data_IF_259427773922
#
_entry.id   IF_259427773922
#
_cell.length_a   1.000
_cell.length_b   1.000
_cell.length_c   1.000
_cell.angle_alpha   90.00
_cell.angle_beta   90.00
_cell.angle_gamma   90.00
#
_symmetry.space_group_name_H-M   'P 1'
#
loop_
_entity.id
_entity.type
_entity.pdbx_description
1 polymer ?
#
# COMPACT_ATOMS: atom_id res chain seq x y z
N UNK A 1 0.22 25.60 17.06
CA UNK A 1 0.19 25.59 15.83
C UNK A 1 0.96 24.62 15.02
N UNK A 2 0.48 23.32 14.09
CA UNK A 2 1.37 23.07 13.54
C UNK A 2 1.91 23.71 12.16
N UNK A 3 3.38 23.70 12.26
CA UNK A 3 4.00 23.89 10.92
C UNK A 3 3.74 22.90 9.74
N UNK A 4 2.58 23.25 8.76
CA UNK A 4 2.62 21.92 7.58
C UNK A 4 3.55 22.85 6.37
N UNK A 5 4.58 21.65 5.84
CA UNK A 5 5.12 22.70 4.56
C UNK A 5 4.56 22.92 3.65
N UNK A 6 4.97 24.11 3.12
CA UNK A 6 3.98 24.48 1.71
C UNK A 6 5.08 23.09 1.11
N UNK A 7 4.04 22.71 -0.44
CA UNK A 7 4.25 21.74 -1.15
C UNK A 7 3.47 21.95 -2.65
N UNK A 8 4.65 22.14 -3.56
CA UNK A 8 4.87 22.23 -4.73
C UNK A 8 4.59 21.15 -5.53
N UNK A 9 3.25 20.18 -5.77
CA UNK A 9 2.82 19.99 -6.28
C UNK A 9 3.24 19.21 -7.53
N UNK A 10 3.07 20.47 -8.56
CA UNK A 10 3.77 20.66 -10.38
C UNK A 10 5.20 20.35 -9.91
N UNK A 11 5.82 20.68 -9.42
CA UNK A 11 7.49 20.45 -9.60
C UNK A 11 8.07 19.35 -9.51
N UNK A 12 7.61 18.65 -8.28
CA UNK A 12 7.20 17.33 -7.82
C UNK A 12 6.84 15.69 -9.07
N UNK A 13 6.22 16.72 -9.47
CA UNK A 13 5.38 15.87 -10.61
C UNK A 13 6.31 15.83 -12.07
N UNK A 14 6.79 17.01 -12.74
CA UNK A 14 8.13 17.47 -13.61
C UNK A 14 9.10 16.62 -13.16
N UNK A 15 9.54 16.64 -11.91
CA UNK A 15 10.70 15.73 -11.76
C UNK A 15 10.33 14.18 -11.59
N UNK A 16 9.54 13.60 -11.11
CA UNK A 16 8.98 12.14 -11.70
C UNK A 16 8.85 11.80 -13.06
N UNK A 17 8.25 12.83 -13.64
CA UNK A 17 8.08 12.44 -15.14
C UNK A 17 9.70 12.59 -15.91
N UNK A 18 10.53 13.39 -15.36
CA UNK A 18 11.86 13.53 -15.98
C UNK A 18 13.07 12.17 -15.41
N UNK A 19 12.26 11.28 -14.66
CA UNK A 19 13.00 10.42 -13.99
C UNK A 19 12.57 8.94 -14.83
N UNK A 20 10.80 9.08 -15.27
CA UNK A 20 10.47 7.80 -15.37
C UNK A 20 10.49 7.74 -17.01
N UNK A 21 11.11 8.89 -18.10
CA UNK A 21 11.22 9.24 -18.93
C UNK A 21 13.05 8.75 -19.84
N UNK A 22 13.38 8.57 -18.43
CA UNK A 22 14.63 8.54 -18.21
C UNK A 22 15.06 7.24 -18.51
N UNK A 23 14.33 6.30 -17.37
CA UNK A 23 14.38 4.97 -17.04
C UNK A 23 13.14 4.25 -17.97
N UNK A 24 12.36 4.61 -18.75
CA UNK A 24 11.25 4.04 -19.62
C UNK A 24 12.19 4.08 -20.74
N UNK A 25 12.29 4.94 -21.41
CA UNK A 25 13.21 5.55 -22.46
C UNK A 25 13.88 5.64 -23.10
N UNK A 26 14.88 5.81 -22.09
CA UNK A 26 16.38 6.61 -22.21
C UNK A 26 16.31 7.61 -22.91
N UNK A 27 15.20 8.79 -22.83
CA UNK A 27 15.31 9.92 -23.26
C UNK A 27 16.03 11.02 -22.08
N UNK A 28 17.13 11.78 -22.77
CA UNK A 28 17.52 12.76 -21.49
C UNK A 28 16.55 14.26 -21.97
N UNK A 29 16.41 14.33 -20.57
CA UNK A 29 15.40 15.38 -20.37
C UNK A 29 15.94 16.57 -19.53
N UNK A 30 15.21 17.93 -19.60
CA UNK A 30 15.63 19.11 -19.13
C UNK A 30 14.72 19.70 -18.97
N UNK A 31 14.34 21.09 -18.22
CA UNK A 31 13.47 22.04 -17.40
C UNK A 31 13.74 23.11 -18.63
N UNK A 32 12.82 23.63 -18.71
CA UNK A 32 12.58 24.44 -19.76
C UNK A 32 11.35 25.51 -19.54
N UNK A 33 11.55 26.81 -19.42
CA UNK A 33 10.54 28.09 -19.06
C UNK A 33 9.58 27.48 -19.89
N UNK A 34 8.02 27.27 -19.35
CA UNK A 34 7.11 27.65 -20.71
C UNK A 34 6.62 28.96 -20.66
N UNK A 35 6.42 28.85 -22.16
CA UNK A 35 5.99 30.82 -22.60
C UNK A 35 4.84 30.85 -22.79
N UNK A 36 3.92 30.01 -23.06
CA UNK A 36 2.85 30.01 -23.66
C UNK A 36 2.49 30.23 -25.05
N UNK A 37 3.54 30.35 -25.73
CA UNK A 37 3.56 30.95 -27.26
C UNK A 37 2.65 30.83 -28.11
N UNK A 38 2.46 31.41 -29.07
CA UNK A 38 1.71 31.20 -30.28
C UNK A 38 2.32 29.73 -30.99
N UNK A 39 3.51 29.33 -30.78
CA UNK A 39 4.21 28.04 -31.68
C UNK A 39 3.60 26.96 -30.80
N UNK A 40 3.03 27.20 -30.08
CA UNK A 40 2.87 25.65 -29.43
C UNK A 40 1.13 24.82 -29.54
N UNK A 41 1.67 23.43 -29.86
CA UNK A 41 0.64 22.55 -30.09
C UNK A 41 0.05 21.99 -29.62
N UNK A 42 -1.07 21.70 -28.33
CA UNK A 42 -0.99 20.31 -27.32
C UNK A 42 -1.62 19.34 -28.36
N UNK A 43 -1.03 18.20 -27.81
CA UNK A 43 -1.58 16.78 -28.43
C UNK A 43 -1.54 16.00 -27.02
N UNK A 44 -2.47 14.84 -27.46
CA UNK A 44 -3.48 13.88 -26.37
C UNK A 44 -2.79 12.21 -26.76
N UNK A 45 -2.96 11.88 -26.30
CA UNK A 45 -2.39 10.24 -26.54
C UNK A 45 -4.19 9.43 -26.58
N UNK A 46 -4.00 8.75 -27.76
CA UNK A 46 -5.23 7.82 -27.87
C UNK A 46 -5.24 6.42 -27.12
N UNK A 47 -4.18 6.26 -26.47
CA UNK A 47 -4.55 5.24 -25.33
C UNK A 47 -4.68 5.71 -23.54
N UNK A 48 -4.94 7.08 -23.68
CA UNK A 48 -5.57 8.20 -22.49
C UNK A 48 -5.16 8.43 -21.46
N UNK A 49 -3.94 8.55 -21.73
CA UNK A 49 -3.47 9.76 -20.22
C UNK A 49 -2.03 10.65 -20.62
N UNK A 50 -1.60 10.53 -22.03
CA UNK A 50 -0.33 11.72 -21.99
C UNK A 50 -1.35 12.97 -22.41
N UNK A 51 -0.51 13.40 -21.89
CA UNK A 51 -0.84 15.38 -22.59
C UNK A 51 0.71 16.21 -22.47
N UNK A 52 0.98 16.46 -23.79
CA UNK A 52 2.35 16.86 -23.87
C UNK A 52 2.06 18.24 -24.90
N UNK A 53 2.90 19.30 -25.38
CA UNK A 53 3.08 19.95 -26.63
C UNK A 53 4.09 20.12 -26.87
N UNK A 54 4.08 20.65 -27.91
CA UNK A 54 5.43 20.84 -29.19
C UNK A 54 5.34 22.22 -29.57
N UNK A 55 6.95 22.25 -29.43
CA UNK A 55 7.24 23.98 -29.95
C UNK A 55 7.48 23.50 -31.55
N UNK A 56 5.99 24.06 -32.23
CA UNK A 56 6.52 24.06 -33.59
C UNK A 56 7.19 24.82 -34.60
N UNK A 57 7.80 25.90 -33.55
CA UNK A 57 8.42 26.93 -34.14
C UNK A 57 10.28 25.71 -35.12
N UNK A 58 10.15 24.88 -33.47
CA UNK A 58 11.56 24.23 -33.43
C UNK A 58 11.19 22.57 -34.01
N UNK A 59 10.00 22.24 -34.48
CA UNK A 59 9.48 21.84 -35.25
C UNK A 59 9.90 21.98 -37.17
N UNK A 60 9.17 23.54 -37.82
CA UNK A 60 9.19 23.81 -38.94
C UNK A 60 11.01 24.28 -38.98
N UNK A 61 11.72 24.73 -37.82
CA UNK A 61 13.08 24.81 -38.30
C UNK A 61 13.80 23.27 -38.51
N UNK A 62 13.88 22.05 -37.50
CA UNK A 62 14.36 21.41 -38.28
C UNK A 62 13.77 20.43 -39.43
N UNK A 63 12.60 20.48 -39.65
CA UNK A 63 12.40 19.96 -40.81
C UNK A 63 12.57 20.72 -42.16
N UNK A 64 12.87 21.81 -42.02
CA UNK A 64 13.13 22.64 -43.55
C UNK A 64 14.02 23.59 -42.70
N UNK A 65 15.51 23.49 -43.00
CA UNK A 65 17.03 23.71 -42.83
C UNK A 65 16.84 25.69 -43.48
N UNK A 66 15.63 25.90 -44.30
CA UNK A 66 15.73 27.39 -44.72
C UNK A 66 15.29 28.28 -43.49
N UNK A 67 14.50 27.91 -42.79
CA UNK A 67 14.04 28.50 -41.50
C UNK A 67 14.79 28.31 -40.24
N UNK A 68 15.95 27.89 -40.45
CA UNK A 68 17.22 27.89 -39.14
C UNK A 68 17.29 29.12 -38.72
N UNK A 69 17.91 29.76 -40.10
CA UNK A 69 18.42 30.97 -39.54
C UNK A 69 17.25 32.50 -39.37
N UNK A 70 16.20 32.19 -39.34
CA UNK A 70 15.45 33.26 -38.95
C UNK A 70 15.12 33.46 -37.26
N UNK A 71 14.74 34.95 -36.91
CA UNK A 71 14.73 35.13 -35.61
C UNK A 71 12.89 35.01 -35.03
N UNK A 72 12.64 34.68 -34.06
CA UNK A 72 11.23 34.49 -33.77
C UNK A 72 10.62 35.78 -34.19
N UNK A 73 9.92 35.73 -35.23
CA UNK A 73 8.57 36.90 -35.63
C UNK A 73 7.34 36.49 -35.46
N UNK A 74 6.41 37.24 -35.46
CA UNK A 74 4.65 36.45 -35.33
C UNK A 74 3.84 35.93 -36.88
N UNK A 75 4.49 36.19 -37.81
CA UNK A 75 4.30 35.93 -38.90
C UNK A 75 4.35 34.40 -39.20
N UNK A 76 6.01 33.86 -38.40
CA UNK A 76 6.60 32.67 -38.49
C UNK A 76 5.90 31.56 -37.52
N UNK A 77 5.70 32.12 -36.14
CA UNK A 77 4.87 31.65 -35.10
C UNK A 77 3.20 30.75 -35.55
N UNK A 78 2.68 31.45 -36.20
CA UNK A 78 1.16 31.77 -36.99
C UNK A 78 1.75 30.26 -38.35
N UNK A 79 2.64 30.46 -39.10
CA UNK A 79 3.13 29.79 -40.09
C UNK A 79 3.36 28.10 -39.73
N UNK A 80 4.01 28.17 -38.92
CA UNK A 80 4.69 26.72 -37.72
C UNK A 80 3.61 26.14 -37.40
N UNK A 81 2.69 26.68 -36.69
CA UNK A 81 1.60 26.04 -35.97
C UNK A 81 0.88 25.51 -37.78
N UNK A 82 0.43 26.40 -38.51
CA UNK A 82 -0.44 25.69 -39.85
C UNK A 82 0.17 24.56 -40.26
N UNK A 83 1.58 24.83 -40.71
CA UNK A 83 2.31 23.29 -41.04
C UNK A 83 2.16 22.79 -40.40
N UNK A 84 2.42 22.76 -38.89
CA UNK A 84 1.90 21.66 -38.53
C UNK A 84 1.22 20.65 -37.94
N UNK A 85 -0.28 21.46 -38.18
CA UNK A 85 -1.80 21.15 -37.67
C UNK A 85 -2.08 20.66 -39.55
N UNK A 86 -1.36 21.26 -40.26
CA UNK A 86 -1.76 20.23 -41.80
C UNK A 86 -0.92 19.07 -42.24
N UNK A 87 0.13 18.52 -41.69
CA UNK A 87 1.05 18.06 -42.13
C UNK A 87 0.67 16.73 -41.30
N UNK A 88 -0.23 16.47 -40.17
CA UNK A 88 -1.04 14.82 -40.37
C UNK A 88 -2.14 15.51 -39.12
N UNK A 89 -2.71 14.61 -38.72
CA UNK A 89 -4.22 14.01 -38.28
C UNK A 89 -3.30 13.35 -37.16
N UNK A 90 -2.47 12.49 -36.98
CA UNK A 90 -1.99 11.44 -36.45
C UNK A 90 -0.30 11.56 -35.63
N UNK A 91 -0.16 11.86 -34.82
CA UNK A 91 1.72 11.69 -34.48
C UNK A 91 1.91 10.78 -34.21
N UNK A 92 3.00 10.21 -34.11
CA UNK A 92 3.94 9.64 -33.69
C UNK A 92 5.08 10.26 -33.01
N UNK A 93 5.64 9.67 -31.79
CA UNK A 93 6.95 11.05 -31.34
C UNK A 93 8.04 9.21 -31.06
N UNK A 94 9.24 8.96 -31.86
CA UNK A 94 9.54 7.21 -32.23
C UNK A 94 10.26 7.43 -30.80
N UNK A 95 10.84 8.47 -29.83
CA UNK A 95 11.71 8.40 -28.16
C UNK A 95 11.22 8.22 -27.80
N UNK A 96 9.07 8.04 -27.49
CA UNK A 96 8.70 7.02 -26.53
C UNK A 96 7.81 6.15 -27.05
N UNK A 97 7.57 5.63 -28.15
CA UNK A 97 7.10 4.45 -28.54
C UNK A 97 6.17 4.39 -29.58
N UNK A 98 6.39 3.35 -30.32
CA UNK A 98 5.71 3.47 -31.75
C UNK A 98 4.06 3.09 -31.33
N UNK A 99 4.01 2.21 -30.24
CA UNK A 99 2.47 1.92 -29.87
C UNK A 99 1.71 3.39 -29.32
N UNK A 100 2.59 4.31 -28.69
CA UNK A 100 1.60 5.22 -28.70
C UNK A 100 1.37 6.49 -29.51
N UNK A 101 0.49 6.97 -30.05
CA UNK A 101 -0.18 7.71 -30.59
C UNK A 101 -0.70 9.08 -30.28
N UNK A 102 -0.34 10.25 -30.49
CA UNK A 102 -0.75 11.34 -30.65
C UNK A 102 -1.95 11.94 -31.50
N UNK A 103 -3.00 12.92 -30.98
CA UNK A 103 -4.17 13.72 -31.72
C UNK A 103 -4.10 15.33 -31.44
N UNK A 104 -4.28 15.95 -32.26
CA UNK A 104 -4.03 17.29 -32.16
C UNK A 104 -5.80 17.33 -31.03
N UNK A 105 -5.75 18.47 -30.33
CA UNK A 105 -6.30 18.39 -29.44
C UNK A 105 -6.26 20.15 -29.29
N UNK A 106 -8.27 20.63 -28.77
CA UNK A 106 -8.59 21.54 -28.49
C UNK A 106 -7.90 22.13 -27.27
N UNK A 107 -7.81 23.56 -26.64
CA UNK A 107 -7.32 24.06 -25.03
C UNK A 107 -7.47 22.36 -24.17
N UNK A 108 -6.51 21.88 -23.40
CA UNK A 108 -6.61 21.72 -22.10
C UNK A 108 -5.43 22.43 -20.76
N UNK A 109 -5.97 22.98 -20.11
CA UNK A 109 -5.31 23.92 -19.19
C UNK A 109 -4.34 22.78 -18.12
N UNK A 110 -3.62 22.73 -18.66
CA UNK A 110 -2.42 21.67 -17.49
C UNK A 110 -1.42 22.71 -16.32
N UNK A 111 -0.96 23.47 -16.83
CA UNK A 111 0.26 23.93 -16.62
C UNK A 111 0.29 25.29 -16.94
N UNK A 112 0.94 26.60 -16.42
CA UNK A 112 0.63 28.09 -16.51
C UNK A 112 2.06 28.42 -17.18
N UNK A 113 1.84 29.87 -17.55
CA UNK A 113 3.02 30.75 -18.34
C UNK A 113 3.62 30.82 -17.21
N UNK A 114 5.24 30.63 -17.47
CA UNK A 114 6.19 31.10 -16.64
C UNK A 114 6.65 29.65 -15.66
N UNK A 115 5.87 28.60 -15.73
CA UNK A 115 6.25 27.16 -14.69
C UNK A 115 7.60 26.45 -15.60
N UNK A 116 8.54 25.93 -15.06
CA UNK A 116 9.52 25.19 -15.89
C UNK A 116 9.01 23.77 -15.65
N UNK A 117 9.18 23.27 -16.93
CA UNK A 117 8.62 21.94 -17.46
C UNK A 117 9.72 20.71 -17.38
N UNK A 118 9.59 19.81 -17.22
CA UNK A 118 9.94 18.51 -18.02
C UNK A 118 9.99 18.78 -19.65
N UNK A 119 11.05 18.92 -20.57
CA UNK A 119 10.75 18.56 -22.07
C UNK A 119 12.33 17.76 -22.39
N UNK A 120 12.06 17.50 -23.45
CA UNK A 120 13.32 16.59 -24.05
C UNK A 120 13.27 17.05 -25.80
N UNK A 121 14.45 16.99 -26.67
CA UNK A 121 14.33 17.04 -27.80
C UNK A 121 13.72 15.94 -28.50
N UNK A 122 12.62 16.05 -29.31
CA UNK A 122 12.26 15.01 -30.50
C UNK A 122 13.21 15.26 -31.96
N UNK A 123 12.79 14.39 -33.07
CA UNK A 123 12.78 14.82 -34.29
C UNK A 123 11.56 15.23 -34.67
N UNK A 124 10.24 15.74 -33.70
CA UNK A 124 9.16 16.98 -34.41
C UNK A 124 9.71 18.05 -33.46
N UNK A 125 10.71 18.19 -32.87
CA UNK A 125 10.98 19.06 -32.33
C UNK A 125 11.30 18.96 -30.42
N UNK A 126 10.84 20.42 -29.91
CA UNK A 126 10.91 20.61 -28.38
C UNK A 126 9.24 20.10 -27.86
N UNK A 127 9.80 18.90 -27.10
CA UNK A 127 8.11 18.18 -26.49
C UNK A 127 8.53 18.99 -24.83
N UNK A 128 7.37 19.62 -24.26
CA UNK A 128 6.77 19.41 -22.79
C UNK A 128 6.30 18.56 -22.23
N UNK A 129 5.64 18.39 -21.35
CA UNK A 129 4.98 17.02 -20.59
C UNK A 129 4.19 17.73 -19.90
N UNK A 130 2.94 17.82 -19.85
CA UNK A 130 1.88 18.38 -18.92
C UNK A 130 1.15 17.16 -18.43
N UNK A 131 1.15 16.06 -18.68
CA UNK A 131 0.58 14.85 -18.26
C UNK A 131 1.37 13.72 -19.41
N UNK A 132 1.55 12.76 -17.60
CA UNK A 132 1.96 11.65 -18.07
C UNK A 132 1.05 10.28 -17.13
N UNK A 133 0.65 8.93 -18.09
CA UNK A 133 -0.22 8.23 -17.17
C UNK A 133 1.05 7.80 -16.27
N UNK A 134 0.57 8.36 -15.34
CA UNK A 134 1.32 7.96 -13.60
C UNK A 134 1.25 5.95 -13.77
N UNK A 135 2.52 5.54 -13.61
CA UNK A 135 2.12 3.72 -13.61
C UNK A 135 2.11 4.04 -11.63
N UNK A 136 1.20 3.71 -11.50
CA UNK A 136 0.58 3.58 -10.52
C UNK A 136 1.14 2.13 -9.90
N UNK A 137 2.00 1.83 -9.41
CA UNK A 137 2.75 0.28 -8.68
C UNK A 137 1.39 0.00 -8.02
N UNK A 138 0.78 -1.32 -8.73
CA UNK A 138 -0.60 -1.46 -8.40
C UNK A 138 -0.07 -2.50 -7.69
N UNK A 139 0.28 -2.38 -6.22
CA UNK A 139 0.39 -3.20 -5.37
C UNK A 139 -1.23 -4.16 -4.70
N UNK A 140 -0.98 -5.31 -5.36
CA UNK A 140 -2.19 -6.10 -4.85
C UNK A 140 -2.50 -6.24 -2.99
N UNK A 141 -3.57 -5.92 -2.84
CA UNK A 141 -3.71 -5.70 -1.04
C UNK A 141 -3.57 -7.32 -0.98
N UNK A 142 -3.86 -8.12 -1.40
CA UNK A 142 -3.82 -10.03 -1.33
C UNK A 142 -2.83 -10.74 -1.23
N UNK A 143 -1.66 -9.63 -1.41
CA UNK A 143 -0.35 -10.27 -1.60
C UNK A 143 0.78 -9.64 -0.26
N UNK A 144 -0.19 -8.76 0.66
CA UNK A 144 0.41 -7.90 1.40
C UNK A 144 0.47 -9.27 2.75
N UNK A 145 1.47 -9.35 3.52
CA UNK A 145 1.30 -10.02 4.44
C UNK A 145 1.23 -9.77 5.82
N UNK A 146 -0.06 -10.85 6.56
CA UNK A 146 -1.06 -10.72 7.75
C UNK A 146 -0.49 -11.50 8.79
N UNK A 147 -0.48 -11.19 10.23
CA UNK A 147 -0.26 -12.32 11.61
C UNK A 147 -1.38 -12.49 11.60
N UNK A 148 -1.17 -13.60 11.19
CA UNK A 148 -2.61 -14.75 12.02
C UNK A 148 -2.28 -15.37 13.58
N UNK A 149 -3.12 -15.08 13.94
CA UNK A 149 -3.26 -16.45 15.68
C UNK A 149 -4.18 -17.17 15.77
N UNK A 150 -3.72 -17.91 15.89
CA UNK A 150 -4.70 -19.12 16.55
C UNK A 150 -4.92 -19.33 17.84
N UNK A 151 -5.92 -18.92 18.43
CA UNK A 151 -5.88 -18.66 19.78
C UNK A 151 -6.81 -19.69 20.20
N UNK A 152 -6.43 -20.39 21.23
CA UNK A 152 -6.97 -21.42 21.87
C UNK A 152 -8.60 -20.91 22.83
N UNK A 153 -8.08 -20.07 23.98
CA UNK A 153 -8.95 -19.27 24.71
C UNK A 153 -8.28 -18.21 25.60
N UNK A 154 -8.85 -18.08 26.77
CA UNK A 154 -8.23 -16.46 27.47
C UNK A 154 -9.26 -17.02 28.96
N UNK A 155 -8.80 -16.07 29.85
CA UNK A 155 -8.63 -15.59 31.17
C UNK A 155 -8.64 -14.70 31.59
N UNK A 156 -9.45 -14.27 32.39
CA UNK A 156 -9.34 -12.93 33.22
C UNK A 156 -8.53 -13.29 34.82
N UNK A 157 -7.30 -12.29 35.01
CA UNK A 157 -6.45 -12.07 35.82
C UNK A 157 -6.35 -11.11 36.68
N UNK A 158 -6.09 -11.36 37.59
CA UNK A 158 -5.46 -9.74 38.41
C UNK A 158 -4.36 -9.35 37.90
N UNK A 159 -3.87 -8.30 38.33
CA UNK A 159 -2.39 -7.39 37.39
C UNK A 159 -1.63 -8.02 38.72
N UNK A 160 -2.27 -8.04 40.12
CA UNK A 160 -1.70 -8.85 41.10
C UNK A 160 -0.77 -9.90 40.94
N UNK A 161 -1.93 -10.85 40.51
CA UNK A 161 -1.63 -12.05 39.89
C UNK A 161 -0.50 -12.33 39.15
N UNK A 162 -0.86 -11.58 38.27
CA UNK A 162 0.36 -11.82 36.72
C UNK A 162 1.66 -11.80 37.46
N UNK A 163 1.95 -10.91 38.03
CA UNK A 163 3.12 -10.24 38.70
C UNK A 163 3.93 -11.41 39.76
N UNK A 164 3.26 -12.32 40.08
CA UNK A 164 3.72 -13.52 40.75
C UNK A 164 4.37 -14.46 40.22
N UNK A 165 3.45 -14.65 39.10
CA UNK A 165 3.35 -16.05 38.32
C UNK A 165 5.21 -16.40 37.70
N UNK A 166 5.13 -17.58 37.99
CA UNK A 166 6.80 -18.28 37.84
C UNK A 166 6.40 -19.72 37.19
N UNK A 167 7.44 -19.76 36.23
CA UNK A 167 7.74 -20.85 35.78
C UNK A 167 7.44 -22.24 36.50
N UNK A 168 6.31 -23.01 36.14
CA UNK A 168 5.84 -24.34 36.89
C UNK A 168 4.35 -24.37 37.16
N UNK A 169 4.02 -22.30 37.75
CA UNK A 169 2.59 -22.26 38.12
C UNK A 169 1.49 -22.79 36.96
N UNK A 170 0.37 -22.94 36.99
CA UNK A 170 -0.25 -23.86 36.07
C UNK A 170 -2.01 -22.44 35.82
N UNK A 171 -2.29 -21.29 34.65
CA UNK A 171 -2.94 -20.61 34.40
C UNK A 171 -4.36 -21.31 33.63
N UNK A 172 -5.24 -21.73 34.39
CA UNK A 172 -6.86 -22.04 34.28
C UNK A 172 -6.57 -21.30 32.62
N UNK A 173 -7.30 -22.30 31.56
CA UNK A 173 -8.27 -21.41 30.73
C UNK A 173 -9.56 -21.61 30.63
N UNK A 174 -9.84 -20.75 31.06
CA UNK A 174 -11.69 -20.05 32.12
C UNK A 174 -12.50 -20.29 30.81
N UNK A 175 -12.24 -19.16 29.48
CA UNK A 175 -12.81 -19.48 28.42
C UNK A 175 -12.27 -20.21 27.10
N UNK A 176 -12.57 -21.27 26.43
CA UNK A 176 -12.07 -22.39 24.87
C UNK A 176 -13.18 -21.64 23.83
N UNK A 177 -12.46 -21.33 23.01
CA UNK A 177 -13.29 -21.01 21.81
C UNK A 177 -12.70 -21.36 20.29
N UNK A 178 -11.27 -21.60 20.15
CA UNK A 178 -10.47 -21.95 19.11
C UNK A 178 -11.02 -20.95 18.08
N UNK A 179 -10.50 -19.13 17.96
CA UNK A 179 -10.64 -18.30 17.93
C UNK A 179 -9.62 -18.02 16.74
N UNK A 180 -9.76 -17.70 15.30
CA UNK A 180 -9.04 -17.35 14.32
C UNK A 180 -8.49 -15.22 14.30
N UNK A 181 -7.32 -15.26 14.72
CA UNK A 181 -7.71 -13.60 14.69
C UNK A 181 -6.20 -12.96 13.51
N UNK A 182 -6.47 -11.70 13.12
CA UNK A 182 -5.86 -11.38 11.87
C UNK A 182 -5.80 -10.05 12.76
N UNK A 183 -4.09 -9.53 13.22
CA UNK A 183 -4.19 -8.64 13.84
C UNK A 183 -5.25 -7.87 15.10
N UNK A 184 -5.01 -9.00 15.68
CA UNK A 184 -6.05 -9.02 17.47
C UNK A 184 -7.66 -8.30 16.62
N UNK A 185 -8.11 -8.49 15.23
CA UNK A 185 -9.32 -8.87 15.12
C UNK A 185 -9.88 -10.16 14.85
N UNK A 186 -10.83 -11.00 15.42
CA UNK A 186 -11.55 -11.93 15.21
C UNK A 186 -12.09 -11.92 13.90
N UNK A 187 -11.51 -12.48 12.83
CA UNK A 187 -11.82 -12.90 11.68
C UNK A 187 -12.83 -14.28 11.35
N UNK A 188 -12.66 -14.98 12.40
CA UNK A 188 -13.86 -16.76 12.48
C UNK A 188 -13.10 -17.06 13.69
N UNK A 189 -13.65 -18.77 13.45
CA UNK A 189 -13.21 -19.43 14.45
C UNK A 189 -12.34 -20.85 13.86
N UNK A 190 -11.84 -21.96 14.29
CA UNK A 190 -11.35 -23.63 13.95
C UNK A 190 -11.26 -24.40 14.86
N UNK A 191 -11.68 -25.65 14.28
CA UNK A 191 -11.49 -26.77 14.71
C UNK A 191 -10.52 -27.74 14.29
N UNK A 192 -9.96 -28.48 15.29
CA UNK A 192 -8.58 -29.01 14.92
C UNK A 192 -9.34 -30.52 15.27
N UNK A 193 -8.55 -31.52 13.95
CA UNK A 193 -9.21 -32.50 14.11
C UNK A 193 -7.96 -33.74 14.67
N UNK A 194 -7.92 -34.87 14.93
CA UNK A 194 -7.42 -35.98 15.81
C UNK A 194 -5.86 -36.27 14.78
N UNK A 195 -6.22 -35.37 14.07
CA UNK A 195 -4.53 -35.44 12.77
C UNK A 195 -4.02 -34.11 13.14
N UNK A 196 -4.01 -33.13 14.09
CA UNK A 196 -3.78 -31.50 14.20
C UNK A 196 -3.96 -30.89 12.87
N UNK A 197 -4.98 -31.06 12.65
CA UNK A 197 -5.05 -30.26 10.92
C UNK A 197 -6.45 -29.37 11.89
N UNK A 198 -6.50 -28.16 11.47
CA UNK A 198 -6.96 -27.14 11.37
C UNK A 198 -8.49 -26.50 10.27
N UNK A 199 -9.49 -26.90 10.12
CA UNK A 199 -10.55 -26.67 9.29
C UNK A 199 -10.75 -24.80 9.38
N UNK A 200 -10.71 -24.57 8.94
CA UNK A 200 -11.04 -22.78 9.14
C UNK A 200 -12.72 -22.43 8.76
N UNK A 201 -13.19 -21.71 9.53
CA UNK A 201 -14.68 -21.17 9.15
C UNK A 201 -14.14 -19.64 9.15
N UNK A 202 -13.96 -18.74 8.15
CA UNK A 202 -14.53 -16.93 8.62
C UNK A 202 -15.34 -16.73 9.05
N UNK A 203 -16.14 -15.92 10.11
CA UNK A 203 -17.02 -15.44 10.32
C UNK A 203 -17.46 -14.04 9.55
N UNK A 204 -18.91 -13.91 9.10
CA UNK A 204 -19.54 -12.56 8.76
C UNK A 204 -19.45 -11.46 10.28
N UNK A 205 -18.66 -10.57 10.48
CA UNK A 205 -18.55 -9.99 11.58
C UNK A 205 -19.66 -9.51 11.66
N UNK A 206 -20.82 -9.87 12.74
CA UNK A 206 -21.35 -9.24 13.71
C UNK A 206 -20.65 -8.75 15.03
N UNK A 207 -20.32 -7.65 14.99
CA UNK A 207 -19.47 -6.76 15.74
C UNK A 207 -20.00 -6.32 16.97
N UNK A 208 -20.33 -7.54 17.46
CA UNK A 208 -20.79 -7.24 18.77
C UNK A 208 -19.73 -7.02 20.01
N UNK A 209 -19.33 -6.15 20.00
CA UNK A 209 -18.70 -6.00 21.22
C UNK A 209 -19.30 -5.69 22.06
N UNK A 210 -19.59 -6.74 23.47
CA UNK A 210 -20.13 -6.69 24.76
C UNK A 210 -19.47 -5.60 24.95
N UNK A 211 -19.58 -4.41 25.02
CA UNK A 211 -19.23 -3.35 26.10
C UNK A 211 -19.91 -3.66 27.27
N UNK A 212 -19.25 -4.63 28.68
CA UNK A 212 -19.61 -4.81 29.86
C UNK A 212 -18.97 -3.44 30.57
N UNK A 213 -20.21 -2.81 30.88
CA UNK A 213 -19.81 -1.58 31.35
C UNK A 213 -19.35 -1.81 33.10
N UNK A 214 -17.85 -1.75 33.47
CA UNK A 214 -17.45 -2.04 34.68
C UNK A 214 -17.45 -0.76 35.64
N UNK A 215 -18.59 -0.90 36.48
CA UNK A 215 -19.05 -0.03 37.58
C UNK A 215 -17.26 0.00 38.50
N UNK A 216 -17.27 1.50 38.36
CA UNK A 216 -15.54 1.33 39.24
C UNK A 216 -15.94 1.80 40.53
N UNK A 217 -15.47 0.63 41.63
CA UNK A 217 -15.14 0.46 42.58
C UNK A 217 -13.60 0.50 42.87
N UNK A 218 -12.52 1.23 42.45
CA UNK A 218 -11.10 0.67 42.13
C UNK A 218 -10.66 1.20 43.61
N UNK A 219 -10.53 0.21 44.57
CA UNK A 219 -9.76 0.85 45.41
C UNK A 219 -8.05 0.63 45.46
N UNK A 220 -7.62 -0.34 44.71
CA UNK A 220 -6.20 -0.15 44.16
C UNK A 220 -5.51 -0.77 42.56
N UNK A 221 -5.09 -0.22 42.01
CA UNK A 221 -4.84 -0.41 40.42
C UNK A 221 -4.62 -2.38 40.25
N UNK A 222 -3.74 -2.93 41.44
CA UNK A 222 -3.59 -4.74 41.76
C UNK A 222 -4.65 -5.42 41.57
N UNK A 223 -5.84 -4.35 41.54
CA UNK A 223 -7.12 -5.56 41.22
C UNK A 223 -8.15 -5.49 40.28
N UNK A 224 -7.37 -4.68 39.07
CA UNK A 224 -7.57 -4.81 37.68
C UNK A 224 -7.61 -5.83 37.12
N UNK A 225 -8.83 -6.43 36.52
CA UNK A 225 -8.64 -7.67 35.86
C UNK A 225 -8.47 -7.33 34.57
N UNK A 226 -7.36 -8.00 33.63
CA UNK A 226 -7.19 -8.33 32.50
C UNK A 226 -7.47 -9.97 32.08
N UNK A 227 -7.33 -9.44 30.43
CA UNK A 227 -7.87 -10.56 29.98
C UNK A 227 -6.44 -11.32 29.17
N UNK A 228 -5.81 -12.58 29.27
CA UNK A 228 -5.08 -13.36 28.72
C UNK A 228 -5.26 -14.24 27.75
N UNK A 229 -4.82 -14.23 27.02
CA UNK A 229 -5.13 -15.05 25.61
C UNK A 229 -3.93 -16.09 25.11
N UNK A 230 -4.17 -17.37 25.25
CA UNK A 230 -3.43 -18.20 25.04
C UNK A 230 -3.40 -18.86 23.14
N UNK A 231 -2.57 -18.79 22.85
CA UNK A 231 -2.31 -18.36 21.08
C UNK A 231 -1.35 -19.69 21.13
N UNK A 232 -1.91 -20.76 20.14
CA UNK A 232 -1.21 -21.70 20.04
C UNK A 232 0.01 -21.59 18.85
N UNK A 233 -0.45 -20.64 17.94
CA UNK A 233 0.66 -20.63 16.82
C UNK A 233 0.27 -19.25 16.33
N UNK A 234 0.98 -18.48 15.57
CA UNK A 234 1.71 -17.22 15.28
C UNK A 234 2.08 -17.41 13.81
N UNK A 235 1.00 -17.00 12.60
CA UNK A 235 1.67 -17.49 11.46
C UNK A 235 2.03 -16.13 10.62
N UNK A 236 2.87 -15.38 9.75
CA UNK A 236 2.60 -14.63 8.50
C UNK A 236 1.98 -15.14 7.64
N UNK A 237 1.18 -14.69 7.16
CA UNK A 237 0.28 -15.35 5.15
C UNK A 237 -0.24 -14.35 4.66
N UNK A 238 -0.19 -14.53 3.62
CA UNK A 238 -1.35 -13.89 2.43
C UNK A 238 -2.64 -13.89 2.56
N UNK A 239 -3.67 -12.73 2.56
CA UNK A 239 -5.06 -13.02 1.97
C UNK A 239 -4.76 -14.45 1.17
N UNK A 240 -4.43 -14.36 0.06
CA UNK A 240 -4.43 -15.29 -1.02
C UNK A 240 -3.95 -16.93 -0.33
N UNK A 241 -2.84 -16.91 0.59
CA UNK A 241 -3.01 -18.46 1.29
C UNK A 241 -3.98 -18.34 2.55
N UNK A 242 -4.65 -17.47 3.34
CA UNK A 242 -5.87 -17.62 4.30
C UNK A 242 -6.88 -17.92 3.23
N UNK A 243 -7.54 -17.53 2.12
CA UNK A 243 -8.36 -17.90 1.03
C UNK A 243 -8.04 -19.70 0.82
N UNK A 244 -7.35 -20.03 0.32
CA UNK A 244 -6.93 -21.43 0.31
C UNK A 244 -7.16 -22.35 1.38
N UNK A 245 -6.88 -22.13 2.70
CA UNK A 245 -6.88 -22.52 3.61
C UNK A 245 -8.89 -22.54 4.63
N UNK A 246 -9.30 -21.72 3.48
CA UNK A 246 -10.50 -21.48 4.30
C UNK A 246 -11.58 -22.13 3.23
N UNK A 247 -11.47 -22.21 1.35
CA UNK A 247 -12.13 -23.15 0.41
C UNK A 247 -11.48 -24.27 0.25
N UNK A 248 -10.15 -24.76 0.47
CA UNK A 248 -9.82 -26.47 -0.20
C UNK A 248 -8.63 -26.84 0.48
N UNK A 249 -8.18 -26.68 1.52
CA UNK A 249 -6.95 -27.14 2.55
C UNK A 249 -7.56 -27.12 4.15
N UNK A 250 -6.84 -28.12 4.74
CA UNK A 250 -6.82 -28.12 6.25
C UNK A 250 -5.08 -27.51 6.32
N UNK A 251 -5.46 -26.74 7.47
CA UNK A 251 -4.34 -25.85 8.11
C UNK A 251 -3.30 -26.85 8.83
N UNK A 252 -2.27 -27.67 8.96
CA UNK A 252 -1.76 -28.63 9.14
C UNK A 252 -1.00 -27.81 10.38
N UNK A 253 -1.14 -27.67 12.06
CA UNK A 253 -0.50 -27.64 12.94
C UNK A 253 1.09 -28.68 13.18
N UNK A 254 1.61 -27.76 13.87
CA UNK A 254 2.97 -28.77 14.08
C UNK A 254 2.97 -29.64 15.12
N UNK A 255 3.12 -30.65 15.51
CA UNK A 255 3.38 -31.78 15.91
C UNK A 255 3.24 -31.54 17.72
N UNK A 256 3.88 -30.88 18.27
CA UNK A 256 4.32 -30.66 19.27
C UNK A 256 3.40 -29.00 19.60
N UNK A 257 2.62 -28.64 18.65
CA UNK A 257 2.04 -26.91 18.67
C UNK A 257 1.66 -26.76 20.40
N UNK A 258 1.14 -27.96 21.42
CA UNK A 258 0.46 -27.78 22.56
C UNK A 258 1.42 -27.37 23.70
N UNK A 259 3.07 -27.43 23.27
CA UNK A 259 3.94 -27.37 24.16
C UNK A 259 4.61 -25.74 23.87
N UNK A 260 3.80 -25.04 23.04
CA UNK A 260 4.51 -23.73 22.64
C UNK A 260 3.57 -22.67 22.91
N UNK A 261 2.54 -22.89 23.77
CA UNK A 261 1.60 -22.02 24.02
C UNK A 261 2.27 -20.58 24.25
N UNK A 262 1.70 -19.49 23.32
CA UNK A 262 2.01 -18.21 23.93
C UNK A 262 1.12 -17.30 24.84
N UNK A 263 1.36 -16.62 25.56
CA UNK A 263 0.62 -16.30 26.11
C UNK A 263 0.72 -14.63 26.33
N UNK A 264 -0.61 -14.06 25.58
CA UNK A 264 -0.57 -12.54 25.95
C UNK A 264 -1.45 -11.93 26.38
N UNK A 265 -0.88 -10.76 27.08
CA UNK A 265 -1.73 -9.83 27.94
C UNK A 265 -1.98 -8.40 27.10
N UNK A 266 -3.26 -8.38 26.64
CA UNK A 266 -3.92 -7.35 25.87
C UNK A 266 -3.29 -7.07 24.46
N UNK A 267 -2.96 -8.37 23.57
CA UNK A 267 -1.85 -8.70 22.56
C UNK A 267 -0.48 -8.52 23.09
N UNK A 268 -0.16 -8.08 24.70
CA UNK A 268 1.13 -8.09 24.61
C UNK A 268 1.95 -9.42 24.89
N UNK A 269 3.15 -10.04 24.25
CA UNK A 269 3.72 -11.23 24.66
C UNK A 269 4.52 -10.83 25.74
N UNK A 270 4.04 -12.03 27.35
CA UNK A 270 4.46 -11.63 28.18
C UNK A 270 4.78 -13.17 28.67
N UNK A 271 4.65 -14.27 27.72
CA UNK A 271 5.13 -15.86 28.80
C UNK A 271 4.80 -17.13 27.75
N UNK A 272 5.45 -18.10 27.58
CA UNK A 272 5.44 -19.39 26.91
C UNK A 272 4.59 -20.62 27.76
N UNK A 273 4.03 -21.41 27.49
CA UNK A 273 3.83 -22.50 28.22
C UNK A 273 2.92 -23.70 28.02
N UNK A 274 3.03 -24.90 28.22
CA UNK A 274 2.80 -26.11 27.72
C UNK A 274 1.24 -26.00 27.82
N UNK A 275 0.25 -26.52 26.89
CA UNK A 275 -1.48 -26.73 27.43
C UNK A 275 -1.30 -28.42 27.76
N UNK A 276 -1.92 -28.24 29.33
CA UNK A 276 -2.11 -29.82 30.15
C UNK A 276 -3.55 -29.56 30.54
N UNK A 277 -3.75 -31.08 30.57
CA UNK A 277 -5.12 -31.25 30.98
C UNK A 277 -5.31 -31.50 32.76
N UNK A 278 -6.00 -30.87 33.07
CA UNK A 278 -6.53 -30.48 34.66
C UNK A 278 -8.01 -31.48 34.88
N UNK A 279 -8.69 -31.92 35.66
CA UNK A 279 -9.56 -32.39 36.40
C UNK A 279 -10.76 -31.77 35.62
N UNK A 280 -11.12 -30.63 35.94
CA UNK A 280 -12.15 -30.20 35.36
C UNK A 280 -11.92 -29.03 33.87
N UNK A 281 -10.56 -29.57 32.87
CA UNK A 281 -10.65 -28.98 32.10
C UNK A 281 -9.03 -28.55 31.28
N UNK A 282 -8.43 -27.38 31.03
CA UNK A 282 -7.39 -27.20 30.22
C UNK A 282 -6.20 -25.89 31.37
N UNK A 283 -5.58 -25.80 31.39
CA UNK A 283 -4.25 -24.78 31.67
C UNK A 283 -3.47 -25.21 30.95
N UNK A 284 -2.41 -23.90 31.22
CA UNK A 284 -1.01 -23.71 30.48
C UNK A 284 -0.09 -23.68 31.75
N UNK A 285 0.73 -24.92 31.93
CA UNK A 285 2.14 -24.85 32.82
C UNK A 285 2.98 -24.17 32.06
N UNK A 286 3.10 -23.11 32.82
CA UNK A 286 4.15 -21.50 32.66
C UNK A 286 5.75 -22.32 32.63
N UNK A 287 6.30 -22.54 31.27
CA UNK A 287 7.83 -22.39 31.18
C UNK A 287 8.45 -21.12 31.28
N UNK A 288 8.14 -20.09 30.60
CA UNK A 288 8.79 -18.66 30.76
C UNK A 288 7.65 -17.79 31.19
N UNK A 289 8.26 -16.61 31.94
CA UNK A 289 7.75 -15.65 31.96
C UNK A 289 8.33 -14.24 32.20
N UNK A 290 8.04 -13.20 31.31
CA UNK A 290 8.74 -11.91 30.81
C UNK A 290 7.91 -10.83 31.47
N UNK A 291 7.41 -10.76 32.42
CA UNK A 291 6.66 -9.43 33.01
C UNK A 291 8.05 -9.31 34.47
N UNK A 292 8.49 -8.13 34.14
CA UNK A 292 9.03 -7.54 34.98
C UNK A 292 8.55 -6.96 36.50
N UNK A 293 8.59 -7.38 37.62
CA UNK A 293 8.61 -5.98 38.76
C UNK A 293 9.19 -4.78 38.73
#
# INVERSE_FOLDING_TARGET
>A
MLRIKHFDANEKLQILYAKQLCERFSIQTFKNKFTGSESLVTLTSVCGDWVIRIDTLSFLKKKYEVFSGFSTQESLLHLSKCVFIESSSVFSIPELSDKITFRITNEIQYATTGSHLCCFSSSLGIIYFDKMPVLRNQVSLDLLHHLLEFCLGSSNVRLATLKRIRTGDIIIVQKLYNLLLCNQVIIGDYIVNDNNEAKINLSESNGESEHTEVSLALFNYDDINVKVDFILLEKNMTINELKMYVENELFKFPDDIVKHVNIKVNGSLVGHGELVSIEDGYGIEISSWMVKE
#
